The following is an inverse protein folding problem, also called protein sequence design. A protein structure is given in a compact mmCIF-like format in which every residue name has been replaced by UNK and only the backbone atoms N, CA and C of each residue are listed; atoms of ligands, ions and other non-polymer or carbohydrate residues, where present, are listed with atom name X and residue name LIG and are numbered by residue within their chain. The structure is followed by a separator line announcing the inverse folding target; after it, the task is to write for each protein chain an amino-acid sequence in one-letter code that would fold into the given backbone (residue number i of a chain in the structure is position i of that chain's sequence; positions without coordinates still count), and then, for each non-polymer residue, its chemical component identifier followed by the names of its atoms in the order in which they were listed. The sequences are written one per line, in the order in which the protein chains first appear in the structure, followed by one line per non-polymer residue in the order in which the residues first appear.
data_IF_426681720903
#
_entry.id   IF_426681720903
#
_cell.length_a   1.000
_cell.length_b   1.000
_cell.length_c   1.000
_cell.angle_alpha   90.00
_cell.angle_beta   90.00
_cell.angle_gamma   90.00
#
_symmetry.space_group_name_H-M   'P 1'
#
loop_
_entity.id
_entity.type
_entity.pdbx_description
1 polymer ?
#
# COMPACT_ATOMS: atom_id res chain seq x y z
N UNK A 1 12.80 -28.11 14.29
CA UNK A 1 12.45 -28.42 13.05
C UNK A 1 12.69 -27.07 12.27
N UNK A 2 13.42 -26.99 11.52
CA UNK A 2 14.00 -26.13 10.49
C UNK A 2 12.97 -25.69 9.72
N UNK A 3 11.75 -24.89 9.64
CA UNK A 3 11.28 -24.42 8.92
C UNK A 3 11.55 -23.76 7.79
N UNK A 4 11.23 -24.01 6.48
CA UNK A 4 11.75 -23.70 5.67
C UNK A 4 11.71 -22.16 5.13
N UNK A 5 12.64 -21.84 4.50
CA UNK A 5 12.61 -20.28 3.91
C UNK A 5 11.03 -19.65 3.37
N UNK A 6 10.60 -20.95 2.64
CA UNK A 6 9.60 -20.31 2.05
C UNK A 6 7.99 -20.40 2.63
N UNK A 7 8.05 -21.42 3.98
CA UNK A 7 6.84 -21.36 4.81
C UNK A 7 7.14 -19.69 5.56
N UNK A 8 8.61 -19.45 5.83
CA UNK A 8 8.51 -18.44 6.81
C UNK A 8 7.92 -16.77 5.99
N UNK A 9 8.25 -17.07 4.80
CA UNK A 9 7.58 -16.17 3.87
C UNK A 9 6.16 -15.60 3.42
N UNK A 10 5.94 -17.28 2.98
CA UNK A 10 4.41 -17.40 3.14
C UNK A 10 3.67 -16.81 4.33
N UNK A 11 3.82 -17.15 5.30
CA UNK A 11 3.06 -17.12 6.89
C UNK A 11 3.26 -15.07 6.94
N UNK A 12 4.70 -14.97 7.07
CA UNK A 12 4.64 -13.03 7.34
C UNK A 12 3.61 -12.79 6.25
N UNK A 13 3.24 -13.00 4.53
CA UNK A 13 2.42 -12.52 3.75
C UNK A 13 0.82 -12.67 3.89
N UNK A 14 0.87 -13.85 4.51
CA UNK A 14 -0.36 -14.14 5.17
C UNK A 14 -1.35 -12.97 6.38
N UNK A 15 0.24 -13.23 7.33
CA UNK A 15 -0.61 -12.21 8.32
C UNK A 15 -0.21 -10.45 7.82
N UNK A 16 0.71 -10.34 6.99
CA UNK A 16 0.25 -8.85 5.92
C UNK A 16 -1.18 -8.98 5.92
N UNK A 17 -1.62 -9.75 5.03
CA UNK A 17 -3.11 -9.44 4.66
C UNK A 17 -4.04 -9.66 5.65
N UNK A 18 -3.80 -10.28 6.88
CA UNK A 18 -4.54 -10.17 8.25
C UNK A 18 -4.65 -8.86 8.66
N UNK A 19 -3.26 -8.37 9.02
CA UNK A 19 -3.58 -7.17 9.28
C UNK A 19 -4.49 -6.07 8.83
N UNK A 20 -3.98 -5.69 7.10
CA UNK A 20 -4.63 -4.96 6.15
C UNK A 20 -6.04 -4.88 6.74
N UNK A 21 -6.78 -5.91 6.86
CA UNK A 21 -8.31 -6.87 6.92
C UNK A 21 -8.57 -6.44 8.45
N UNK A 22 -7.75 -6.43 9.34
CA UNK A 22 -8.06 -5.91 11.08
C UNK A 22 -7.78 -4.24 10.94
N UNK A 23 -6.97 -3.98 10.20
CA UNK A 23 -6.48 -2.56 10.07
C UNK A 23 -8.05 -1.76 9.68
N UNK A 24 -8.66 -2.29 8.49
CA UNK A 24 -9.97 -1.90 7.68
C UNK A 24 -10.63 -1.55 8.73
N UNK A 25 -11.35 -2.94 8.91
CA UNK A 25 -12.58 -3.69 10.24
C UNK A 25 -12.06 -2.73 11.15
N UNK A 26 -10.80 -1.97 12.09
CA UNK A 26 -11.13 -1.30 12.83
C UNK A 26 -11.30 -0.15 12.64
N UNK A 27 -11.12 0.53 11.44
CA UNK A 27 -11.57 1.92 11.07
C UNK A 27 -12.62 1.90 10.54
N UNK A 28 -13.48 0.85 10.51
CA UNK A 28 -14.96 0.90 9.81
C UNK A 28 -15.97 1.06 11.38
N UNK A 29 -15.29 0.15 12.54
CA UNK A 29 -16.12 0.34 13.44
C UNK A 29 -15.77 1.56 14.27
N UNK A 30 -14.31 2.19 14.34
CA UNK A 30 -14.52 3.69 14.65
C UNK A 30 -15.12 4.44 14.14
N UNK A 31 -15.44 4.22 12.78
CA UNK A 31 -16.06 5.15 12.48
C UNK A 31 -17.81 4.93 12.35
N UNK A 32 -17.92 4.15 12.95
CA UNK A 32 -19.08 3.56 13.65
C UNK A 32 -19.80 4.93 14.49
N UNK A 33 -18.57 5.37 15.41
CA UNK A 33 -18.94 5.77 15.95
C UNK A 33 -19.41 7.48 16.14
N UNK A 34 -20.45 8.40 16.23
CA UNK A 34 -20.81 9.51 15.88
C UNK A 34 -19.40 10.84 15.82
N UNK A 35 -19.13 10.34 16.98
CA UNK A 35 -17.80 11.53 17.06
C UNK A 35 -16.74 11.31 16.35
N UNK A 36 -16.58 10.72 15.48
CA UNK A 36 -15.16 10.54 14.55
C UNK A 36 -15.93 10.83 13.39
N UNK A 37 -17.03 10.56 13.13
CA UNK A 37 -17.72 10.94 11.34
C UNK A 37 -17.52 12.36 11.69
N UNK A 38 -18.03 13.11 12.68
CA UNK A 38 -18.42 14.57 12.41
C UNK A 38 -17.04 15.42 12.54
N UNK A 39 -15.29 14.83 13.02
CA UNK A 39 -14.56 15.72 13.19
C UNK A 39 -13.69 15.18 11.52
N UNK A 40 -13.50 13.55 11.24
CA UNK A 40 -12.87 12.90 10.75
C UNK A 40 -13.25 12.40 9.51
N UNK A 41 -12.72 13.06 8.40
CA UNK A 41 -13.38 12.78 6.78
C UNK A 41 -12.16 11.73 6.42
N UNK A 42 -11.55 10.87 7.77
CA UNK A 42 -10.66 10.10 6.88
C UNK A 42 -11.01 8.79 6.35
N UNK A 43 -10.99 8.28 5.43
CA UNK A 43 -11.76 6.63 4.78
C UNK A 43 -10.44 5.34 4.71
N UNK A 44 -10.81 4.25 5.74
CA UNK A 44 -10.04 3.32 6.09
C UNK A 44 -8.75 3.24 5.09
N UNK A 45 -9.32 3.45 3.63
CA UNK A 45 -8.71 3.28 2.70
C UNK A 45 -6.79 4.29 2.95
N UNK A 46 -7.33 4.97 3.94
CA UNK A 46 -6.26 6.31 3.63
C UNK A 46 -5.01 6.10 4.25
N UNK A 47 -4.94 5.30 5.14
CA UNK A 47 -3.84 4.77 5.58
C UNK A 47 -3.51 3.51 5.06
N UNK A 48 -4.05 2.68 4.41
CA UNK A 48 -3.11 1.70 3.19
C UNK A 48 -1.69 2.09 2.17
N UNK A 49 -1.75 3.16 2.15
CA UNK A 49 -0.33 3.86 1.51
C UNK A 49 1.05 3.31 2.19
N UNK A 50 1.00 4.25 3.81
CA UNK A 50 1.81 4.12 4.44
C UNK A 50 2.41 2.26 5.04
N UNK A 51 0.98 1.77 5.13
CA UNK A 51 1.40 0.15 5.89
C UNK A 51 2.12 -0.51 4.42
N UNK A 52 1.34 -0.49 3.24
CA UNK A 52 1.62 -1.17 2.42
C UNK A 52 3.74 -0.98 2.18
N UNK A 53 3.99 0.53 2.06
CA UNK A 53 4.85 0.77 2.01
C UNK A 53 6.22 -0.07 3.18
N UNK A 54 5.46 0.21 4.53
CA UNK A 54 5.97 -0.66 5.71
C UNK A 54 6.26 -2.08 5.25
N UNK A 55 5.20 -2.75 4.93
CA UNK A 55 5.29 -4.59 4.15
C UNK A 55 5.80 -4.87 3.12
N UNK A 56 5.98 -3.95 2.37
CA UNK A 56 7.23 -3.76 1.22
C UNK A 56 8.68 -4.17 1.37
N UNK A 57 8.75 -3.05 2.38
CA UNK A 57 9.89 -2.90 3.17
C UNK A 57 10.30 -4.36 3.88
N UNK A 58 9.51 -4.89 4.52
CA UNK A 58 9.98 -5.82 6.00
C UNK A 58 9.89 -7.43 4.83
N UNK A 59 8.64 -7.98 3.90
CA UNK A 59 9.05 -8.79 3.37
C UNK A 59 9.90 -8.78 2.18
N UNK A 60 10.16 -7.67 1.87
CA UNK A 60 11.65 -7.86 0.63
C UNK A 60 13.20 -8.05 1.43
N UNK A 61 12.94 -7.25 2.98
CA UNK A 61 14.58 -7.22 3.72
C UNK A 61 14.71 -8.43 3.94
N UNK A 62 13.62 -9.23 4.69
CA UNK A 62 13.42 -11.03 4.99
C UNK A 62 14.07 -11.77 3.92
N UNK A 63 13.15 -11.59 2.70
CA UNK A 63 13.52 -12.68 1.94
C UNK A 63 14.53 -12.58 1.28
N UNK A 64 14.92 -11.09 0.74
CA UNK A 64 16.22 -10.83 0.19
C UNK A 64 17.55 -9.76 0.53
N UNK A 65 18.52 -10.20 0.10
CA UNK A 65 19.13 -9.14 0.50
C UNK A 65 19.45 -7.47 0.35
N UNK A 66 18.27 -6.75 0.06
CA UNK A 66 17.98 -5.37 -0.10
C UNK A 66 16.57 -5.15 0.18
N UNK A 67 16.16 -3.45 0.54
CA UNK A 67 15.10 -3.55 0.29
C UNK A 67 14.02 -2.81 -1.24
N UNK A 68 12.93 -3.35 -1.58
CA UNK A 68 12.53 -3.50 -2.79
C UNK A 68 11.84 -1.73 -2.88
N UNK A 69 11.98 -0.88 -1.44
CA UNK A 69 11.18 0.26 -1.34
C UNK A 69 11.64 1.53 -2.29
N UNK A 70 13.11 1.56 -1.99
CA UNK A 70 13.71 2.64 -3.31
C UNK A 70 13.00 2.20 -4.83
N UNK A 71 12.91 1.09 -5.43
CA UNK A 71 12.42 0.96 -6.44
C UNK A 71 10.49 1.20 -6.73
N UNK A 72 10.52 0.93 -5.95
CA UNK A 72 8.71 0.75 -5.79
C UNK A 72 8.36 2.39 -5.58
N UNK A 73 9.26 3.72 -4.64
CA UNK A 73 9.03 4.61 -4.56
C UNK A 73 9.23 5.39 -5.75
N UNK A 74 10.38 5.64 -6.42
CA UNK A 74 10.90 5.79 -8.12
C UNK A 74 10.01 5.00 -9.09
N UNK A 75 9.15 4.49 -9.13
CA UNK A 75 8.22 4.34 -10.04
C UNK A 75 6.84 4.54 -9.63
N UNK A 76 6.56 4.64 -8.21
CA UNK A 76 5.35 5.44 -7.26
C UNK A 76 5.46 6.80 -7.89
N UNK A 77 6.53 7.42 -8.02
CA UNK A 77 6.67 8.63 -8.07
C UNK A 77 6.82 9.60 -9.42
N UNK A 78 6.86 8.25 -10.36
CA UNK A 78 7.31 8.42 -12.01
C UNK A 78 5.78 8.46 -12.55
N UNK A 79 5.11 7.39 -11.87
CA UNK A 79 3.83 7.19 -12.25
C UNK A 79 3.09 8.90 -11.79
N UNK A 80 3.06 9.15 -10.66
CA UNK A 80 2.37 10.06 -10.10
C UNK A 80 2.73 11.28 -10.70
N UNK A 81 3.70 11.61 -11.59
CA UNK A 81 3.96 12.69 -12.25
C UNK A 81 3.75 12.70 -13.50
N UNK A 82 3.60 11.24 -14.00
CA UNK A 82 3.16 11.03 -15.76
C UNK A 82 1.45 11.63 -15.18
N UNK A 83 0.14 10.72 -13.95
CA UNK A 83 -0.96 11.08 -14.30
C UNK A 83 -1.20 12.62 -13.60
N UNK A 84 -0.62 13.32 -13.29
CA UNK A 84 -0.57 14.72 -12.43
C UNK A 84 -0.29 15.59 -13.79
N UNK A 85 1.04 15.34 -14.48
CA UNK A 85 0.60 15.99 -16.16
C UNK A 85 -0.44 15.73 -17.09
N UNK A 86 -0.86 14.32 -16.98
CA UNK A 86 -2.06 13.90 -18.00
C UNK A 86 -3.49 14.77 -17.06
N UNK A 87 -3.73 15.02 -16.06
CA UNK A 87 -4.33 15.71 -14.91
C UNK A 87 -4.62 17.10 -15.48
N UNK A 88 -3.71 18.21 -15.63
CA UNK A 88 -3.43 19.20 -15.95
C UNK A 88 -3.80 19.81 -16.95
N UNK A 89 -3.31 18.85 -18.13
CA UNK A 89 -4.25 18.86 -19.94
C UNK A 89 -5.11 18.63 -20.12
N UNK A 90 -5.92 17.29 -19.49
CA UNK A 90 -7.53 17.14 -19.33
C UNK A 90 -8.65 17.57 -18.84
N UNK A 91 -8.04 18.45 -17.46
CA UNK A 91 -9.12 18.62 -16.62
C UNK A 91 -8.73 20.17 -15.98
N UNK A 92 -9.68 21.43 -16.96
CA UNK A 92 -9.16 23.27 -16.69
C UNK A 92 -9.44 23.54 -15.47
N UNK A 93 -10.35 22.35 -14.69
CA UNK A 93 -11.22 23.08 -13.20
C UNK A 93 -10.36 21.79 -12.08
N UNK A 94 -9.37 21.77 -12.86
CA UNK A 94 -8.33 20.49 -11.53
C UNK A 94 -8.16 21.50 -10.14
N UNK A 95 -8.29 20.82 -9.41
CA UNK A 95 -8.52 21.62 -7.85
C UNK A 95 -7.26 20.52 -6.97
N UNK A 96 -6.19 21.32 -6.20
CA UNK A 96 -4.79 20.85 -5.41
C UNK A 96 -5.75 19.63 -4.51
N UNK A 97 -7.22 19.60 -4.11
CA UNK A 97 -8.03 18.75 -3.69
C UNK A 97 -8.29 17.71 -4.13
N UNK A 98 -9.01 17.58 -5.32
CA UNK A 98 -9.18 16.73 -6.39
C UNK A 98 -8.23 15.69 -6.64
N UNK A 99 -7.06 16.49 -7.04
CA UNK A 99 -5.69 15.42 -7.37
C UNK A 99 -5.10 15.23 -6.10
N UNK A 100 -4.80 15.66 -5.04
CA UNK A 100 -4.33 14.76 -3.39
C UNK A 100 -5.72 13.35 -3.56
N UNK A 101 -6.88 13.58 -4.05
CA UNK A 101 -7.84 12.53 -3.52
C UNK A 101 -7.49 11.77 -4.86
N UNK A 102 -7.51 12.04 -5.80
CA UNK A 102 -7.24 10.98 -7.34
C UNK A 102 -5.77 10.08 -6.42
N UNK A 103 -4.81 11.13 -6.84
CA UNK A 103 -3.41 10.45 -6.34
C UNK A 103 -3.17 9.55 -5.41
N UNK A 104 -3.83 10.10 -4.27
CA UNK A 104 -3.85 8.83 -2.70
C UNK A 104 -4.37 7.65 -2.64
N UNK A 105 -5.98 7.49 -4.47
CA UNK A 105 -6.49 6.24 -4.66
C UNK A 105 -5.56 5.44 -5.64
N UNK A 106 -4.90 6.08 -6.15
CA UNK A 106 -4.24 5.42 -7.56
C UNK A 106 -2.89 5.09 -6.57
N UNK A 107 -2.56 5.57 -5.54
CA UNK A 107 -1.24 5.18 -4.54
C UNK A 107 -1.80 3.67 -4.06
N UNK A 108 -2.93 4.04 -3.49
CA UNK A 108 -3.58 2.75 -2.64
C UNK A 108 -3.45 1.70 -3.91
N UNK A 109 -4.13 1.34 -4.52
CA UNK A 109 -3.67 -0.04 -5.82
C UNK A 109 -3.01 0.04 -6.16
N UNK A 110 -1.64 0.88 -6.72
CA UNK A 110 -0.78 0.71 -7.16
C UNK A 110 0.49 -0.01 -5.91
N UNK A 111 0.66 0.67 -4.79
CA UNK A 111 1.34 0.05 -3.64
C UNK A 111 0.94 -1.42 -3.12
N UNK A 112 -0.63 -1.71 -3.65
CA UNK A 112 -0.79 -2.94 -3.36
C UNK A 112 -0.58 -3.71 -4.04
N UNK A 113 -0.61 -3.36 -5.21
CA UNK A 113 -0.30 -4.80 -6.62
C UNK A 113 1.01 -4.57 -6.16
N UNK A 114 1.95 -3.73 -6.20
CA UNK A 114 3.55 -3.89 -5.74
C UNK A 114 3.53 -4.65 -4.69
N UNK A 115 3.12 -4.65 -3.46
CA UNK A 115 3.45 -5.97 -2.52
C UNK A 115 2.67 -7.04 -2.81
N UNK A 116 1.55 -7.13 -3.51
CA UNK A 116 1.45 -8.98 -4.01
C UNK A 116 2.78 -8.98 -4.68
N UNK A 117 2.77 -8.30 -6.00
CA UNK A 117 4.33 -8.69 -7.28
C UNK A 117 5.30 -8.91 -6.13
N UNK A 118 6.16 -8.15 -5.02
CA UNK A 118 6.90 -8.67 -4.49
C UNK A 118 6.55 -9.29 -3.47
N UNK A 119 5.52 -9.60 -2.78
CA UNK A 119 5.15 -10.71 -1.68
C UNK A 119 5.33 -12.46 -2.65
N UNK A 120 4.89 -12.32 -3.87
CA UNK A 120 5.22 -13.57 -4.82
C UNK A 120 6.60 -14.03 -5.13
N UNK A 121 7.43 -12.26 -5.46
CA UNK A 121 8.71 -12.91 -5.94
C UNK A 121 9.87 -13.57 -4.90
N UNK A 122 9.14 -12.87 -3.77
CA UNK A 122 9.95 -13.43 -2.60
C UNK A 122 9.90 -15.04 -2.21
N UNK A 123 8.29 -15.49 -2.08
CA UNK A 123 7.83 -16.74 -2.51
C UNK A 123 8.73 -17.99 -2.79
N UNK A 124 8.36 -16.94 -4.40
CA UNK A 124 9.30 -18.03 -5.60
C UNK A 124 10.76 -18.37 -5.58
N UNK A 125 11.12 -16.70 -5.04
CA UNK A 125 12.95 -17.10 -4.68
C UNK A 125 13.15 -18.15 -3.62
N UNK A 126 12.16 -18.15 -2.53
CA UNK A 126 12.47 -18.99 -1.29
C UNK A 126 12.13 -20.74 -1.36
N UNK A 127 11.87 -20.94 -2.52
CA UNK A 127 11.56 -22.45 -2.93
C UNK A 127 12.75 -23.12 -3.59
#
# INVERSE_FOLDING_TARGET
MHISPWMTDTATFLIQLLILFAVAGFLVILRKNHFFRSKVRIKPLDFWPPILLYFIHEISKKGLSGSFIPEVVIVWLGLTLIVLLWQIFTNPKLTYKKFFVTFWRFSDLFLFGCWIVVGIYVIFEAI
#
